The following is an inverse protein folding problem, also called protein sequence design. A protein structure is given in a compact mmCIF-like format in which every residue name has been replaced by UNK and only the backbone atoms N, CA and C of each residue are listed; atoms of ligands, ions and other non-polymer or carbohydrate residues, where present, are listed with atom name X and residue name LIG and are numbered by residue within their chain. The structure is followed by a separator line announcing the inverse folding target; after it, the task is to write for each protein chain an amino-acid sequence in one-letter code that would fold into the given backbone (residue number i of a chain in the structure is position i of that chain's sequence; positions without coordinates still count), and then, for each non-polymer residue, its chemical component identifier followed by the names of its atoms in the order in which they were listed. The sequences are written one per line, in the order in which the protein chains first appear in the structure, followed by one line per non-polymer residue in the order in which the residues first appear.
data_IF_755287379127
#
_entry.id   IF_755287379127
#
_cell.length_a   1.000
_cell.length_b   1.000
_cell.length_c   1.000
_cell.angle_alpha   90.00
_cell.angle_beta   90.00
_cell.angle_gamma   90.00
#
_symmetry.space_group_name_H-M   'P 1'
#
loop_
_entity.id
_entity.type
_entity.pdbx_description
1 polymer ?
#
# COMPACT_ATOMS: atom_id res chain seq x y z
N UNK A 1 46.84 -8.18 15.11
CA UNK A 1 44.86 -8.37 15.82
C UNK A 1 43.80 -7.22 14.93
N UNK A 2 44.54 -6.18 14.26
CA UNK A 2 44.19 -5.50 13.43
C UNK A 2 43.86 -6.05 11.83
N UNK A 3 44.36 -6.62 11.31
CA UNK A 3 44.03 -7.70 10.54
C UNK A 3 42.99 -8.84 10.08
N UNK A 4 43.05 -9.34 11.62
CA UNK A 4 42.13 -10.11 12.05
C UNK A 4 41.08 -9.35 11.86
N UNK A 5 40.52 -8.39 12.49
CA UNK A 5 39.46 -7.85 12.52
C UNK A 5 38.84 -7.63 10.95
N UNK A 6 39.68 -6.36 10.28
CA UNK A 6 39.88 -6.59 8.84
C UNK A 6 39.16 -7.63 8.29
N UNK A 7 39.60 -8.87 8.48
CA UNK A 7 39.14 -10.32 7.83
C UNK A 7 37.90 -10.48 8.21
N UNK A 8 37.36 -10.68 9.35
CA UNK A 8 36.31 -10.88 9.78
C UNK A 8 35.08 -9.61 9.80
N UNK A 9 35.31 -8.85 9.06
CA UNK A 9 34.51 -7.64 8.53
C UNK A 9 34.15 -8.15 7.17
N UNK A 10 34.96 -8.42 6.84
CA UNK A 10 34.99 -8.35 5.01
C UNK A 10 34.38 -9.97 4.79
N UNK A 11 34.51 -11.37 5.47
CA UNK A 11 33.99 -12.12 5.94
C UNK A 11 32.43 -11.79 5.87
N UNK A 12 31.99 -11.01 6.83
CA UNK A 12 30.84 -10.61 6.89
C UNK A 12 29.89 -10.21 6.18
N UNK A 13 30.57 -9.30 5.30
CA UNK A 13 30.26 -8.83 4.19
C UNK A 13 29.94 -9.57 3.30
N UNK A 14 30.49 -10.58 2.97
CA UNK A 14 31.01 -11.86 2.04
C UNK A 14 28.99 -12.61 2.14
N UNK A 15 29.16 -12.95 3.48
CA UNK A 15 28.07 -13.98 4.39
C UNK A 15 27.07 -13.00 4.60
N UNK A 16 26.47 -11.78 3.49
CA UNK A 16 25.26 -11.43 3.17
C UNK A 16 24.81 -11.72 1.81
N UNK A 17 24.49 -13.15 1.93
CA UNK A 17 23.48 -13.73 0.85
C UNK A 17 22.92 -13.98 0.61
N UNK A 18 22.05 -12.80 1.42
CA UNK A 18 20.26 -11.75 0.75
C UNK A 18 20.34 -10.31 0.91
N UNK A 19 21.01 -9.94 0.33
CA UNK A 19 20.58 -8.42 -0.41
C UNK A 19 20.44 -8.91 -2.14
N UNK A 20 19.50 -9.50 -2.33
CA UNK A 20 18.74 -9.43 -3.89
C UNK A 20 18.50 -7.80 -3.63
N UNK A 21 18.69 -6.79 -4.18
CA UNK A 21 18.04 -5.27 -4.43
C UNK A 21 16.59 -5.87 -5.59
N UNK A 22 15.85 -6.27 -5.10
CA UNK A 22 14.69 -6.60 -6.03
C UNK A 22 14.52 -5.44 -6.90
N UNK A 23 14.48 -5.76 -8.20
CA UNK A 23 14.24 -4.52 -9.03
C UNK A 23 13.04 -4.02 -8.64
N UNK A 24 13.12 -2.70 -9.14
CA UNK A 24 11.95 -1.85 -9.14
C UNK A 24 10.67 -2.59 -10.01
N UNK A 25 9.33 -2.95 -9.40
CA UNK A 25 8.85 -3.64 -10.22
C UNK A 25 8.16 -2.84 -11.45
N UNK A 26 7.56 -4.08 -12.30
CA UNK A 26 7.49 -3.61 -13.63
C UNK A 26 6.30 -2.54 -13.44
N UNK A 27 6.21 -1.25 -14.39
CA UNK A 27 5.20 -0.24 -14.33
C UNK A 27 4.14 -0.68 -14.37
N UNK A 28 3.83 -1.75 -15.12
CA UNK A 28 2.08 -2.49 -15.54
C UNK A 28 2.15 -3.16 -14.38
N UNK A 29 2.43 -4.13 -13.30
CA UNK A 29 2.69 -4.51 -11.64
C UNK A 29 2.09 -3.33 -10.90
N UNK A 30 2.61 -2.35 -11.00
CA UNK A 30 2.21 -1.41 -9.72
C UNK A 30 0.73 -0.50 -10.33
N UNK A 31 0.61 -0.69 -11.76
CA UNK A 31 -0.64 0.06 -11.93
C UNK A 31 -1.58 -0.94 -11.94
N UNK A 32 -1.49 -2.01 -12.38
CA UNK A 32 -2.30 -3.19 -11.81
C UNK A 32 -3.29 -3.35 -10.43
N UNK A 33 -2.16 -3.13 -9.28
CA UNK A 33 -2.10 -3.28 -7.54
C UNK A 33 -2.80 -1.83 -7.63
N UNK A 34 -2.45 -0.93 -8.55
CA UNK A 34 -3.31 0.98 -8.26
C UNK A 34 -4.88 0.40 -8.60
N UNK A 35 -5.26 -0.18 -10.12
CA UNK A 35 -6.30 -0.27 -9.69
C UNK A 35 -7.24 -1.20 -9.19
N UNK A 36 -6.10 -2.20 -8.34
CA UNK A 36 -7.17 -3.24 -7.63
C UNK A 36 -7.41 -2.33 -6.10
N UNK A 37 -6.56 -1.46 -5.60
CA UNK A 37 -6.54 -0.11 -4.40
C UNK A 37 -7.60 0.82 -5.21
N UNK A 38 -7.97 1.16 -5.96
CA UNK A 38 -9.21 1.82 -6.41
C UNK A 38 -10.43 1.36 -6.34
N UNK A 39 -10.26 0.52 -7.00
CA UNK A 39 -11.45 -1.07 -6.98
C UNK A 39 -12.01 -1.14 -5.69
N UNK A 40 -11.20 -1.36 -4.63
CA UNK A 40 -11.45 -1.86 -3.40
C UNK A 40 -12.54 -0.69 -2.49
N UNK A 41 -11.37 0.41 -2.89
CA UNK A 41 -12.12 1.98 -2.42
C UNK A 41 -13.32 2.34 -2.45
N UNK A 42 -13.25 2.29 -3.76
CA UNK A 42 -15.24 2.86 -4.35
C UNK A 42 -15.79 1.90 -4.11
N UNK A 43 -15.85 0.42 -3.91
CA UNK A 43 -16.82 -0.34 -3.77
C UNK A 43 -17.35 -0.74 -2.46
N UNK A 44 -16.18 0.06 -1.76
CA UNK A 44 -17.15 0.19 -0.26
C UNK A 44 -18.69 0.31 -0.34
N UNK A 45 -19.73 0.17 0.57
CA UNK A 45 -20.63 0.74 0.87
C UNK A 45 -20.08 2.20 1.71
N UNK A 46 -21.47 3.37 1.67
CA UNK A 46 -21.06 4.53 1.40
C UNK A 46 -21.01 5.08 3.06
N UNK A 47 -20.73 4.50 3.78
CA UNK A 47 -20.30 4.13 5.63
C UNK A 47 -19.75 4.70 5.47
N UNK A 48 -18.05 4.68 5.21
CA UNK A 48 -17.31 5.67 5.23
C UNK A 48 -16.94 6.93 4.52
N UNK A 49 -16.62 8.11 5.30
CA UNK A 49 -16.78 9.65 4.79
C UNK A 49 -16.39 9.45 3.69
N UNK A 50 -17.00 10.32 2.74
CA UNK A 50 -17.27 10.06 0.92
C UNK A 50 -15.35 10.88 1.22
N UNK A 51 -15.00 11.70 2.04
CA UNK A 51 -13.62 12.50 1.64
C UNK A 51 -12.58 11.42 1.75
N UNK A 52 -12.72 10.11 2.32
CA UNK A 52 -11.26 8.89 2.27
C UNK A 52 -11.40 8.73 1.22
N UNK A 53 -12.31 8.29 0.69
CA UNK A 53 -12.26 7.85 -1.00
C UNK A 53 -11.67 9.08 -1.06
N UNK A 54 -12.02 10.35 -1.45
CA UNK A 54 -11.67 11.04 -2.43
C UNK A 54 -9.69 11.12 -1.75
N UNK A 55 -9.50 11.17 -0.88
CA UNK A 55 -7.92 11.32 -0.67
C UNK A 55 -7.61 9.79 -1.38
N UNK A 56 -7.80 8.94 -0.81
CA UNK A 56 -7.63 7.57 -1.57
C UNK A 56 -6.86 7.52 -2.73
N UNK A 57 -7.83 8.09 -3.68
CA UNK A 57 -8.25 7.87 -4.99
C UNK A 57 -6.79 8.65 -5.12
N UNK A 58 -7.26 10.48 -5.17
CA UNK A 58 -5.81 11.24 -5.31
C UNK A 58 -4.33 10.32 -4.90
N UNK A 59 -4.22 9.95 -3.83
CA UNK A 59 -2.76 9.61 -3.32
C UNK A 59 -2.87 8.58 -4.71
N UNK A 60 -4.04 7.59 -4.99
CA UNK A 60 -3.32 6.65 -6.23
C UNK A 60 -3.59 7.63 -7.39
N UNK A 61 -3.81 8.38 -7.98
CA UNK A 61 -3.48 9.44 -9.23
C UNK A 61 -2.44 10.27 -9.22
N UNK A 62 -2.20 10.46 -7.83
CA UNK A 62 -0.98 10.89 -7.92
C UNK A 62 0.61 9.82 -8.48
N UNK A 63 0.37 8.97 -7.75
CA UNK A 63 0.85 7.68 -7.87
C UNK A 63 1.19 7.59 -9.51
N UNK A 64 -0.05 7.14 -10.37
CA UNK A 64 -0.21 6.96 -11.63
C UNK A 64 0.47 8.06 -11.98
N UNK A 65 0.61 9.52 -11.86
CA UNK A 65 1.25 10.47 -12.66
C UNK A 65 2.70 10.33 -12.48
N UNK A 66 3.25 9.48 -11.37
CA UNK A 66 4.61 9.04 -11.25
C UNK A 66 4.99 8.43 -11.75
N UNK A 67 4.58 7.10 -12.47
CA UNK A 67 4.34 6.31 -12.79
C UNK A 67 4.34 6.14 -14.83
N UNK A 68 3.55 6.95 -15.16
CA UNK A 68 2.99 7.49 -16.50
C UNK A 68 3.94 8.86 -17.31
N UNK A 69 3.85 9.58 -16.56
CA UNK A 69 4.31 10.50 -16.71
C UNK A 69 6.01 10.78 -16.16
N UNK A 70 6.37 10.49 -15.26
CA UNK A 70 7.45 10.80 -14.51
C UNK A 70 7.45 11.97 -13.57
N UNK A 71 6.33 11.99 -13.24
CA UNK A 71 6.74 13.25 -11.75
C UNK A 71 7.31 12.56 -10.63
N UNK A 72 8.02 13.49 -10.10
CA UNK A 72 9.71 13.27 -9.15
C UNK A 72 8.43 12.43 -8.02
N UNK A 73 9.28 11.42 -7.07
CA UNK A 73 8.42 11.28 -5.89
C UNK A 73 8.90 12.20 -5.19
N UNK A 74 7.20 12.32 -4.04
CA UNK A 74 7.40 13.05 -2.90
C UNK A 74 8.61 12.97 -2.26
N UNK A 75 8.40 14.21 -1.76
CA UNK A 75 9.79 14.07 -0.59
C UNK A 75 9.94 13.31 0.50
N UNK A 76 10.26 12.60 1.52
CA UNK A 76 10.28 11.94 2.33
C UNK A 76 9.72 12.69 3.29
N UNK A 77 9.48 13.57 3.18
CA UNK A 77 9.30 14.91 4.57
C UNK A 77 7.92 14.74 4.31
N UNK A 78 7.46 15.44 2.88
CA UNK A 78 5.79 15.56 2.55
C UNK A 78 5.48 14.01 3.34
N UNK A 79 5.93 12.92 2.81
CA UNK A 79 5.09 11.33 3.00
C UNK A 79 5.08 11.99 4.42
N UNK A 80 5.87 11.79 5.36
CA UNK A 80 5.41 11.89 6.72
C UNK A 80 4.86 12.99 7.44
N UNK A 81 4.61 13.95 6.66
CA UNK A 81 3.64 15.48 7.03
C UNK A 81 2.14 14.73 6.43
N UNK A 82 1.97 13.53 5.24
CA UNK A 82 0.34 13.70 4.74
C UNK A 82 0.39 12.15 5.85
N UNK A 83 1.41 11.22 6.24
CA UNK A 83 1.06 10.22 7.13
C UNK A 83 0.33 10.63 8.81
N UNK A 84 1.35 11.94 9.34
CA UNK A 84 0.84 12.34 10.07
C UNK A 84 -0.36 13.25 10.26
N UNK A 85 -0.81 13.98 9.02
CA UNK A 85 -2.11 14.34 8.41
C UNK A 85 -3.70 13.50 9.01
N UNK A 86 -2.70 12.66 8.49
CA UNK A 86 -3.90 11.26 8.33
C UNK A 86 -4.32 10.66 9.34
N UNK A 87 -3.34 10.43 10.24
CA UNK A 87 -3.26 10.03 11.97
C UNK A 87 -4.33 10.89 12.92
N UNK A 88 -3.48 12.28 12.56
CA UNK A 88 -4.65 13.09 13.85
C UNK A 88 -5.54 12.97 12.89
N UNK A 89 -6.41 13.72 11.83
CA UNK A 89 -7.71 13.75 11.37
C UNK A 89 -8.16 12.57 11.52
N UNK A 90 -7.75 11.17 11.84
CA UNK A 90 -8.58 10.03 12.00
C UNK A 90 -8.65 9.54 13.79
N UNK A 91 -7.78 10.32 14.22
CA UNK A 91 -8.13 10.52 15.73
C UNK A 91 -9.16 11.48 16.21
N UNK A 92 -8.55 12.53 15.71
CA UNK A 92 -9.94 13.54 15.96
C UNK A 92 -11.08 13.13 15.71
N UNK A 93 -11.58 12.65 14.68
CA UNK A 93 -13.17 12.26 14.18
C UNK A 93 -13.48 10.87 15.00
N UNK A 94 -12.56 10.02 15.71
CA UNK A 94 -13.31 9.02 15.34
C UNK A 94 -13.02 8.95 17.12
N UNK A 95 -12.46 10.05 17.61
CA UNK A 95 -11.77 9.35 19.15
C UNK A 95 -10.85 8.34 19.43
N UNK A 96 -10.08 8.51 19.12
CA UNK A 96 -9.44 6.46 18.83
C UNK A 96 -9.38 5.78 17.22
N UNK A 97 -8.80 4.51 17.29
CA UNK A 97 -8.48 3.43 16.22
C UNK A 97 -9.36 2.79 16.63
N UNK A 98 -9.91 2.81 17.83
CA UNK A 98 -10.70 1.66 18.47
C UNK A 98 -12.26 1.35 17.54
N UNK A 99 -12.55 -0.09 17.02
CA UNK A 99 -13.63 0.15 16.20
C UNK A 99 -13.57 -0.08 14.74
N UNK A 100 -14.72 -0.30 14.36
CA UNK A 100 -14.53 -1.20 12.88
C UNK A 100 -14.75 -0.03 11.72
N UNK A 101 -15.64 1.00 12.15
CA UNK A 101 -15.46 2.69 11.41
C UNK A 101 -14.04 3.00 11.71
N UNK A 102 -13.30 3.20 12.68
CA UNK A 102 -11.72 4.54 12.75
C UNK A 102 -10.99 3.49 11.88
N UNK A 103 -10.86 1.55 12.02
CA UNK A 103 -10.00 0.66 11.34
C UNK A 103 -10.26 1.13 10.04
N UNK A 104 -10.94 0.50 9.79
CA UNK A 104 -11.88 0.83 8.13
C UNK A 104 -10.68 2.20 7.08
N UNK A 105 -11.44 3.12 7.85
CA UNK A 105 -11.08 4.76 7.29
C UNK A 105 -9.72 4.70 7.38
N UNK A 106 -9.20 4.59 8.51
CA UNK A 106 -7.48 4.38 8.41
C UNK A 106 -6.76 3.62 7.57
N UNK A 107 -7.19 2.13 7.30
CA UNK A 107 -6.68 1.41 6.53
C UNK A 107 -6.90 1.95 5.23
N UNK A 108 -7.56 2.09 4.80
CA UNK A 108 -8.31 3.11 3.28
C UNK A 108 -7.46 4.04 3.14
N UNK A 109 -6.74 5.25 4.07
CA UNK A 109 -5.79 6.26 3.74
C UNK A 109 -4.60 5.73 3.77
N UNK A 110 -4.27 4.45 4.73
CA UNK A 110 -2.97 4.10 4.45
C UNK A 110 -2.79 3.02 3.36
N UNK A 111 -3.51 2.58 2.91
CA UNK A 111 -3.18 1.90 1.29
C UNK A 111 -2.60 3.04 0.63
N UNK A 112 -3.72 4.31 0.07
CA UNK A 112 -2.84 5.26 -0.75
C UNK A 112 -1.78 5.43 -0.77
N UNK A 113 -1.24 5.96 0.82
CA UNK A 113 0.08 6.41 1.36
C UNK A 113 1.13 5.36 0.97
N UNK A 114 0.40 4.47 1.68
CA UNK A 114 1.49 3.24 0.92
C UNK A 114 1.87 3.03 0.04
N UNK A 115 0.78 3.30 -1.06
CA UNK A 115 0.83 3.35 -2.68
C UNK A 115 2.59 4.25 -2.86
N UNK A 116 2.20 5.79 -2.39
CA UNK A 116 3.55 6.50 -2.72
C UNK A 116 4.81 6.29 -2.01
N UNK A 117 4.59 5.44 -1.09
CA UNK A 117 5.80 5.10 -0.62
C UNK A 117 6.86 3.75 -1.54
N UNK A 118 5.82 3.11 -2.38
CA UNK A 118 6.16 1.84 -2.69
C UNK A 118 7.70 2.58 -3.66
N UNK A 119 8.54 1.07 -2.67
CA UNK A 119 10.23 1.50 -3.52
C UNK A 119 10.96 -0.17 -3.66
N UNK A 120 10.37 -0.69 -3.05
CA UNK A 120 10.78 -2.19 -3.15
C UNK A 120 9.74 -3.44 -3.12
N UNK A 121 9.69 -4.55 -3.51
CA UNK A 121 9.16 -5.99 -3.33
C UNK A 121 8.34 -6.03 -1.85
N UNK A 122 9.10 -5.58 -1.02
CA UNK A 122 8.74 -5.73 0.19
C UNK A 122 7.02 -4.79 0.44
N UNK A 123 7.20 -3.05 0.19
CA UNK A 123 6.36 -2.45 0.01
C UNK A 123 4.81 -2.90 -0.39
N UNK A 124 5.19 -3.26 -2.21
CA UNK A 124 4.64 -3.92 -2.88
C UNK A 124 3.40 -4.80 -2.17
N UNK A 125 4.10 -6.13 -1.04
CA UNK A 125 3.19 -6.91 -0.54
C UNK A 125 3.13 -6.47 0.66
N UNK A 126 3.01 -5.11 1.19
CA UNK A 126 2.36 -4.59 2.64
C UNK A 126 1.40 -4.39 1.88
N UNK A 127 1.24 -2.94 0.38
CA UNK A 127 -0.23 -3.15 -0.17
C UNK A 127 -1.20 -4.09 -0.37
N UNK A 128 -0.41 -5.08 -1.12
CA UNK A 128 -1.58 -6.21 -1.27
C UNK A 128 -2.38 -6.88 -0.13
N UNK A 129 -1.11 -6.62 0.79
CA UNK A 129 -1.93 -6.98 2.42
C UNK A 129 -2.89 -6.16 2.30
N UNK A 130 -2.59 -5.18 2.61
CA UNK A 130 -3.73 -3.77 3.00
C UNK A 130 -4.83 -3.88 1.73
N UNK A 131 -5.08 -4.12 0.33
CA UNK A 131 -5.69 -4.42 -0.19
C UNK A 131 -6.56 -5.62 0.33
N UNK A 132 -6.24 -6.58 0.72
CA UNK A 132 -7.26 -7.84 1.01
C UNK A 132 -8.04 -7.24 2.64
N UNK A 133 -7.30 -6.58 3.17
CA UNK A 133 -7.55 -6.56 4.48
C UNK A 133 -8.61 -5.20 4.54
N UNK A 134 -8.92 -4.39 3.68
CA UNK A 134 -9.46 -3.45 3.56
C UNK A 134 -10.92 -4.25 2.53
N UNK A 135 -10.47 -5.10 1.73
CA UNK A 135 -12.01 -5.96 1.61
C UNK A 135 -12.28 -6.83 2.44
N UNK A 136 -11.17 -7.32 3.24
CA UNK A 136 -12.45 -7.83 4.54
C UNK A 136 -13.22 -7.13 5.50
N UNK A 137 -12.92 -5.73 5.69
CA UNK A 137 -13.56 -4.85 6.65
C UNK A 137 -14.76 -4.48 5.35
N UNK A 138 -15.24 -4.12 4.04
CA UNK A 138 -15.94 -4.46 2.99
C UNK A 138 -17.06 -4.94 3.75
N UNK A 139 -16.45 -6.01 3.38
CA UNK A 139 -17.41 -7.57 4.56
C UNK A 139 -18.43 -7.30 5.67
N UNK A 140 -17.19 -6.54 5.78
CA UNK A 140 -17.77 -6.45 7.73
C UNK A 140 -19.23 -5.37 7.77
N UNK A 141 -19.30 -4.47 6.44
CA UNK A 141 -20.46 -3.63 6.56
C UNK A 141 -21.31 -4.69 5.37
N UNK A 142 -21.16 -4.88 4.66
CA UNK A 142 -21.73 -5.34 3.55
C UNK A 142 -21.50 -6.70 2.80
N UNK A 143 -22.85 -7.89 3.07
CA UNK A 143 -22.63 -9.21 2.64
C UNK A 143 -23.01 -9.47 1.52
N UNK A 144 -23.45 -8.33 0.22
CA UNK A 144 -24.43 -8.09 -0.90
C UNK A 144 -23.31 -9.16 -2.09
N UNK A 145 -23.72 -9.52 -2.65
CA UNK A 145 -23.55 -10.17 -3.99
C UNK A 145 -22.26 -9.23 -4.89
N UNK A 146 -22.69 -8.10 -4.60
CA UNK A 146 -22.09 -6.85 -5.90
C UNK A 146 -20.54 -6.77 -4.64
N UNK A 147 -20.72 -6.83 -3.25
CA UNK A 147 -19.28 -6.57 -2.68
C UNK A 147 -18.92 -7.71 -2.84
N UNK A 148 -19.57 -9.54 -2.80
CA UNK A 148 -18.52 -10.17 -2.79
C UNK A 148 -17.65 -9.99 -4.40
N UNK A 149 -18.47 -9.87 -5.63
CA UNK A 149 -17.92 -9.91 -6.84
C UNK A 149 -16.67 -9.03 -6.76
N UNK A 150 -16.92 -7.90 -5.96
CA UNK A 150 -15.65 -6.54 -5.85
C UNK A 150 -14.51 -6.97 -5.35
N UNK A 151 -15.00 -7.95 -3.84
CA UNK A 151 -13.72 -8.22 -3.34
C UNK A 151 -13.49 -9.17 -3.99
N UNK A 152 -13.65 -10.50 -4.85
CA UNK A 152 -12.92 -11.02 -5.77
C UNK A 152 -12.12 -10.49 -6.93
N UNK A 153 -12.58 -9.88 -7.42
CA UNK A 153 -11.75 -9.17 -8.25
C UNK A 153 -10.79 -8.30 -7.65
N UNK A 154 -10.82 -7.39 -6.96
CA UNK A 154 -9.56 -6.30 -5.98
C UNK A 154 -8.59 -7.61 -5.78
N UNK A 155 -9.43 -8.76 -5.08
CA UNK A 155 -8.04 -9.39 -4.37
C UNK A 155 -7.33 -10.27 -5.85
N UNK A 156 -7.90 -10.52 -6.28
CA UNK A 156 -7.41 -11.36 -7.73
C UNK A 156 -6.85 -10.34 -8.35
N UNK A 157 -6.82 -9.23 -8.76
CA UNK A 157 -5.95 -8.44 -9.28
C UNK A 157 -4.84 -7.88 -8.17
N UNK A 158 -4.94 -7.96 -7.20
CA UNK A 158 -3.75 -7.72 -6.21
C UNK A 158 -3.10 -9.21 -6.27
N UNK A 159 -3.76 -10.23 -5.89
CA UNK A 159 -2.87 -11.29 -6.63
C UNK A 159 -2.13 -11.91 -7.52
N UNK A 160 -2.65 -11.42 -8.51
CA UNK A 160 -2.03 -11.29 -10.27
C UNK A 160 -0.74 -10.05 -10.28
N UNK A 161 -0.84 -8.81 -9.47
CA UNK A 161 0.24 -8.20 -9.64
C UNK A 161 1.76 -8.85 -8.68
N UNK A 162 1.09 -9.37 -7.87
CA UNK A 162 1.82 -10.18 -6.93
C UNK A 162 2.67 -10.90 -7.28
N UNK A 163 2.27 -12.37 -8.50
CA UNK A 163 2.68 -12.75 -8.80
C UNK A 163 3.79 -12.82 -9.67
N UNK A 164 3.30 -11.77 -10.80
CA UNK A 164 3.93 -11.00 -11.82
C UNK A 164 5.02 -10.55 -11.22
N UNK A 165 5.22 -9.90 -10.18
CA UNK A 165 6.35 -9.33 -9.37
C UNK A 165 7.14 -10.46 -8.64
N UNK A 166 6.76 -11.23 -8.06
CA UNK A 166 7.61 -12.35 -7.97
C UNK A 166 8.32 -13.46 -8.89
N UNK A 167 7.83 -13.18 -10.31
CA UNK A 167 8.23 -13.92 -11.52
C UNK A 167 9.26 -13.18 -12.30
N UNK A 168 9.13 -11.75 -11.72
CA UNK A 168 10.46 -10.70 -12.32
C UNK A 168 11.70 -11.03 -11.80
#
# INVERSE_FOLDING_TARGET
MRDMIRSLVQSYRALRPFAPVAPYPRQGDVLLLLVATVLVVQLHPLVPPWWVRLIAISLCLWRVGIERVGWPMPSRFLRWALTGAVFVIVLSQFHGLHGRNAGTVFLMLLIGLKGLEMRHYRDVMVVVFLVWWVTLTGFLFSQSPMTAACGLLSSGLALTALIRMNQS
#
